data_IF_048676377493
#
_entry.id   IF_048676377493
#
_cell.length_a   1.000
_cell.length_b   1.000
_cell.length_c   1.000
_cell.angle_alpha   90.00
_cell.angle_beta   90.00
_cell.angle_gamma   90.00
#
_symmetry.space_group_name_H-M   'P 1'
#
loop_
_entity.id
_entity.type
_entity.pdbx_description
1 polymer ?
#
# COMPACT_ATOMS: atom_id res chain seq x y z
N UNK A 1 -22.78 -3.57 9.15
CA UNK A 1 -21.27 -3.49 9.27
C UNK A 1 -20.56 -4.26 9.21
N UNK A 2 -19.96 -4.32 7.94
CA UNK A 2 -18.80 -5.46 6.84
C UNK A 2 -17.35 -4.86 7.94
N UNK A 3 -16.55 -5.87 8.17
CA UNK A 3 -15.76 -5.90 8.89
C UNK A 3 -14.04 -5.67 8.40
N UNK A 4 -13.92 -5.03 8.37
CA UNK A 4 -12.52 -4.53 7.82
C UNK A 4 -11.43 -5.37 7.06
N UNK A 5 -11.62 -6.38 7.62
CA UNK A 5 -11.18 -7.74 6.86
C UNK A 5 -11.93 -7.96 6.00
N UNK A 6 -13.18 -8.26 5.75
CA UNK A 6 -13.95 -8.58 4.05
C UNK A 6 -14.02 -7.80 3.07
N UNK A 7 -13.49 -6.71 3.50
CA UNK A 7 -13.62 -5.32 2.46
C UNK A 7 -11.93 -4.99 1.80
N UNK A 8 -11.42 -5.99 2.17
CA UNK A 8 -10.48 -6.19 1.31
C UNK A 8 -10.58 -6.93 -0.60
N UNK A 9 -11.08 -7.57 -0.75
CA UNK A 9 -11.76 -7.95 -1.64
C UNK A 9 -12.15 -6.98 -3.16
N UNK A 10 -13.63 -6.30 -2.56
CA UNK A 10 -14.33 -5.08 -2.89
C UNK A 10 -13.30 -3.68 -2.92
N UNK A 11 -12.61 -4.00 -2.02
CA UNK A 11 -11.66 -2.54 -2.27
C UNK A 11 -10.45 -2.72 -3.26
N UNK A 12 -9.71 -4.11 -3.50
CA UNK A 12 -9.22 -3.94 -4.49
C UNK A 12 -9.68 -3.96 -5.78
N UNK A 13 -10.67 -5.06 -6.35
CA UNK A 13 -11.77 -4.65 -7.27
C UNK A 13 -11.91 -3.37 -7.72
N UNK A 14 -12.59 -2.27 -6.54
CA UNK A 14 -12.46 -1.19 -7.01
C UNK A 14 -11.44 -0.28 -7.62
N UNK A 15 -10.25 -0.56 -6.46
CA UNK A 15 -9.51 -0.30 -7.23
C UNK A 15 -8.69 -0.22 -8.55
N UNK A 16 -8.66 -1.22 -8.97
CA UNK A 16 -8.66 -2.19 -10.33
C UNK A 16 -9.65 -1.53 -11.39
N UNK A 17 -10.71 -1.39 -10.90
CA UNK A 17 -11.27 -0.78 -12.08
C UNK A 17 -11.26 0.76 -12.31
N UNK A 18 -10.91 1.39 -11.20
CA UNK A 18 -10.62 2.61 -11.21
C UNK A 18 -9.09 2.81 -11.64
N UNK A 19 -8.92 2.36 -11.95
CA UNK A 19 -7.25 1.91 -12.95
C UNK A 19 -6.02 2.78 -11.53
N UNK A 20 -6.68 2.88 -10.06
CA UNK A 20 -5.47 3.17 -9.35
C UNK A 20 -4.55 2.07 -8.90
N UNK A 21 -4.97 0.88 -8.87
CA UNK A 21 -4.71 -0.33 -8.36
C UNK A 21 -3.56 -1.13 -9.39
N UNK A 22 -2.89 -2.07 -9.37
CA UNK A 22 -2.56 -3.16 -10.59
C UNK A 22 -3.20 -4.13 -9.91
N UNK A 23 -3.88 -4.91 -11.14
CA UNK A 23 -4.73 -6.27 -11.41
C UNK A 23 -3.70 -7.14 -11.39
N UNK A 24 -2.53 -7.15 -10.81
CA UNK A 24 -1.43 -8.22 -10.34
C UNK A 24 -1.62 -8.68 -8.72
N UNK A 25 -2.25 -7.75 -8.14
CA UNK A 25 -2.88 -7.77 -6.56
C UNK A 25 -4.25 -8.27 -6.39
N UNK A 26 -4.84 -9.16 -7.59
CA UNK A 26 -6.36 -9.97 -7.59
C UNK A 26 -5.35 -11.07 -8.00
N UNK A 27 -4.44 -11.45 -7.70
CA UNK A 27 -3.74 -12.63 -8.13
C UNK A 27 -3.58 -13.53 -6.55
N UNK A 28 -3.05 -12.70 -5.75
CA UNK A 28 -2.92 -13.25 -4.51
C UNK A 28 -4.36 -14.28 -3.84
N UNK A 29 -3.85 -15.30 -3.06
CA UNK A 29 -4.83 -15.75 -1.94
C UNK A 29 -5.13 -14.72 -1.42
N UNK A 30 -6.78 -14.02 -1.63
CA UNK A 30 -7.11 -13.05 -0.69
C UNK A 30 -7.57 -13.21 0.57
N UNK A 31 -8.28 -14.72 0.09
CA UNK A 31 -8.81 -15.21 1.77
C UNK A 31 -7.77 -14.99 2.92
N UNK A 32 -6.75 -15.88 2.84
CA UNK A 32 -5.40 -16.21 3.38
C UNK A 32 -4.83 -14.62 4.02
N UNK A 33 -4.90 -13.47 3.34
CA UNK A 33 -4.26 -12.21 3.66
C UNK A 33 -5.72 -11.48 4.25
N UNK A 34 -6.71 -11.54 3.96
CA UNK A 34 -8.22 -11.29 4.69
C UNK A 34 -7.89 -11.90 6.43
N UNK A 35 -7.75 -12.98 6.33
CA UNK A 35 -7.68 -13.72 7.59
C UNK A 35 -6.51 -13.05 8.18
N UNK A 36 -5.41 -12.60 7.78
CA UNK A 36 -4.34 -11.80 8.44
C UNK A 36 -4.54 -10.46 9.03
N UNK A 37 -5.23 -9.87 8.61
CA UNK A 37 -5.68 -8.41 8.99
C UNK A 37 -6.30 -8.51 10.36
N UNK A 38 -6.03 -7.29 11.26
CA UNK A 38 -5.59 -7.06 12.27
C UNK A 38 -6.87 -5.92 12.44
N UNK A 39 -7.67 -5.31 12.49
CA UNK A 39 -8.75 -4.48 12.91
C UNK A 39 -8.34 -3.38 14.20
N UNK A 40 -7.90 -4.29 14.87
CA UNK A 40 -7.31 -3.91 16.03
C UNK A 40 -5.97 -3.30 16.02
N UNK A 41 -5.55 -3.03 15.70
CA UNK A 41 -4.63 -2.05 15.38
C UNK A 41 -4.69 -1.30 14.64
N UNK A 42 -5.81 -0.38 14.12
CA UNK A 42 -6.48 1.01 14.02
C UNK A 42 -6.52 1.59 14.84
N UNK A 43 -6.55 1.20 16.48
CA UNK A 43 -6.69 1.86 17.98
C UNK A 43 -5.63 2.48 17.69
N UNK A 44 -4.31 1.71 17.53
CA UNK A 44 -3.03 2.39 17.51
C UNK A 44 -2.66 3.99 16.99
N UNK A 45 -3.65 3.87 16.60
CA UNK A 45 -3.26 5.76 15.60
C UNK A 45 -3.83 6.82 16.13
N UNK A 46 -3.06 7.67 16.37
CA UNK A 46 -3.31 9.14 16.97
C UNK A 46 -4.14 9.98 16.27
N UNK A 47 -4.30 10.61 16.94
CA UNK A 47 -5.92 11.69 15.43
C UNK A 47 -4.58 12.12 14.44
N UNK A 48 -2.97 13.05 14.88
CA UNK A 48 -2.61 13.16 13.37
C UNK A 48 -1.62 12.66 12.85
N UNK A 49 -1.75 11.11 13.39
CA UNK A 49 -1.66 9.64 12.35
C UNK A 49 -2.58 9.40 11.48
N UNK A 50 -3.69 9.55 11.73
CA UNK A 50 -4.83 8.75 10.35
C UNK A 50 -5.48 9.70 9.70
N UNK A 51 -5.04 11.55 10.38
CA UNK A 51 -5.72 12.66 9.95
C UNK A 51 -4.61 12.76 8.09
N UNK A 52 -3.42 12.44 9.03
CA UNK A 52 -2.22 12.45 8.02
C UNK A 52 -1.99 11.56 6.69
N UNK A 53 -2.62 10.31 6.74
CA UNK A 53 -3.11 8.96 6.14
C UNK A 53 -4.38 9.53 5.11
N UNK A 54 -4.96 9.95 6.05
CA UNK A 54 -6.38 10.35 5.23
C UNK A 54 -6.53 11.39 4.24
N UNK A 55 -5.69 12.23 4.44
CA UNK A 55 -5.54 13.47 3.62
C UNK A 55 -4.71 13.27 2.30
N UNK A 56 -3.86 12.57 2.57
CA UNK A 56 -2.76 12.73 1.61
C UNK A 56 -2.29 10.64 1.40
N UNK A 57 -2.60 9.77 1.83
CA UNK A 57 -2.11 8.43 1.27
C UNK A 57 -3.51 7.60 0.88
N UNK A 58 -4.45 8.13 1.55
CA UNK A 58 -5.47 6.72 1.35
C UNK A 58 -6.18 6.96 -0.44
N UNK A 59 -6.06 6.06 -0.90
CA UNK A 59 -7.09 6.03 -2.34
C UNK A 59 -8.13 6.39 -2.31
N UNK A 60 -8.37 7.61 -3.55
CA UNK A 60 -9.46 8.13 -3.18
C UNK A 60 -10.08 8.51 -4.73
N UNK A 61 -11.49 8.05 -4.95
CA UNK A 61 -12.05 8.76 -6.44
C UNK A 61 -13.55 9.69 -5.60
N UNK A 62 -13.49 10.58 -6.75
CA UNK A 62 -14.46 11.64 -6.39
C UNK A 62 -14.23 12.52 -5.25
N UNK A 63 -13.53 12.42 -4.71
CA UNK A 63 -13.38 12.93 -3.23
C UNK A 63 -13.62 11.98 -2.23
N UNK A 64 -14.22 10.71 -2.69
CA UNK A 64 -14.42 9.50 -1.76
C UNK A 64 -13.45 9.18 -1.11
N UNK A 65 -13.08 8.82 0.01
CA UNK A 65 -12.04 7.88 0.48
C UNK A 65 -12.19 6.93 0.52
N UNK A 66 -11.80 4.98 -0.36
CA UNK A 66 -12.68 4.14 0.37
C UNK A 66 -11.50 3.37 0.45
N UNK A 67 -10.34 3.69 1.04
CA UNK A 67 -9.57 2.72 1.57
C UNK A 67 -8.91 3.03 3.31
N UNK A 68 -9.17 1.76 3.76
CA UNK A 68 -8.98 1.83 5.30
C UNK A 68 -7.88 1.37 5.70
N UNK A 69 -7.42 2.04 6.94
CA UNK A 69 -6.40 2.10 7.81
C UNK A 69 -5.70 0.80 7.62
N UNK A 70 -6.01 -0.69 7.38
CA UNK A 70 -5.29 -1.76 7.80
C UNK A 70 -5.28 -1.93 6.01
N UNK A 71 -6.35 -2.10 5.20
CA UNK A 71 -6.09 -2.19 4.09
C UNK A 71 -5.15 -1.69 3.30
N UNK A 72 -4.79 -0.03 3.43
CA UNK A 72 -3.58 0.33 3.35
C UNK A 72 -2.25 -0.18 3.40
N UNK A 73 -1.96 -1.08 4.85
CA UNK A 73 -0.94 -1.41 4.97
C UNK A 73 -1.16 -2.58 4.25
N UNK A 74 -2.05 -3.19 4.20
CA UNK A 74 -2.01 -4.73 3.31
C UNK A 74 -1.76 -4.25 1.88
N UNK A 75 -2.45 -3.03 0.89
CA UNK A 75 -1.90 -2.84 -0.26
C UNK A 75 -0.28 -2.54 -0.42
N UNK A 76 -0.01 -2.32 0.61
CA UNK A 76 1.56 -1.39 0.55
C UNK A 76 2.52 -2.53 0.46
N UNK A 77 1.63 -3.86 1.12
CA UNK A 77 2.80 -4.99 1.87
C UNK A 77 2.55 -5.88 0.53
N UNK A 78 1.04 -5.58 -0.24
CA UNK A 78 1.39 -6.74 -0.90
C UNK A 78 2.02 -6.16 -2.37
N UNK A 79 1.76 -5.13 -2.38
CA UNK A 79 2.57 -3.78 -3.62
C UNK A 79 4.21 -4.64 -3.52
N UNK A 80 4.80 -4.62 -2.02
CA UNK A 80 6.38 -4.95 -2.30
C UNK A 80 6.63 -6.34 -2.59
N UNK A 81 5.59 -7.46 -2.02
CA UNK A 81 5.16 -9.00 -2.47
C UNK A 81 5.34 -9.45 -3.45
N UNK A 82 4.87 -8.44 -4.46
CA UNK A 82 4.30 -9.45 -6.17
C UNK A 82 5.24 -10.25 -6.86
N UNK A 83 6.61 -9.46 -6.49
CA UNK A 83 7.92 -10.27 -7.14
C UNK A 83 8.49 -11.68 -6.26
N UNK A 84 7.84 -11.82 -4.89
CA UNK A 84 8.30 -12.71 -4.16
C UNK A 84 7.83 -14.39 -4.68
N UNK A 85 9.09 -14.80 -4.15
CA UNK A 85 8.61 -16.95 -4.35
C UNK A 85 7.19 -17.06 -3.79
N UNK A 86 7.26 -16.97 -2.50
CA UNK A 86 5.66 -16.91 -1.49
C UNK A 86 5.52 -15.50 -1.42
N UNK A 87 4.46 -14.78 -1.65
CA UNK A 87 3.65 -13.78 -1.99
C UNK A 87 3.22 -13.67 -0.92
N UNK A 88 1.98 -14.26 -0.65
CA UNK A 88 1.16 -14.43 0.50
C UNK A 88 1.49 -14.35 1.65
N UNK A 89 2.86 -15.50 2.43
CA UNK A 89 4.03 -15.29 3.20
C UNK A 89 4.44 -13.86 3.21
N UNK A 90 5.43 -13.57 2.38
CA UNK A 90 5.50 -11.90 2.42
C UNK A 90 4.93 -10.83 2.56
N UNK A 91 3.57 -11.20 2.12
CA UNK A 91 2.81 -9.98 2.15
C UNK A 91 2.72 -10.16 3.69
N UNK A 92 2.01 -10.70 4.62
CA UNK A 92 1.98 -10.89 5.81
C UNK A 92 2.75 -10.28 6.88
N UNK A 93 4.19 -11.08 5.81
CA UNK A 93 5.37 -10.18 7.02
C UNK A 93 5.66 -8.72 7.13
N UNK A 94 5.18 -8.46 6.03
CA UNK A 94 5.26 -7.08 5.39
C UNK A 94 4.00 -6.22 6.21
N UNK A 95 2.80 -6.76 6.04
CA UNK A 95 1.63 -6.00 6.71
C UNK A 95 1.75 -6.05 8.58
N UNK A 96 2.50 -7.41 8.82
CA UNK A 96 2.38 -7.13 10.39
C UNK A 96 3.36 -6.21 10.74
N UNK A 97 4.37 -6.32 10.26
CA UNK A 97 5.42 -5.17 10.68
C UNK A 97 5.40 -3.56 10.55
N UNK A 98 4.16 -3.58 8.93
CA UNK A 98 3.75 -1.68 8.70
C UNK A 98 2.82 -1.40 9.30
N UNK A 99 1.79 -2.48 9.81
CA UNK A 99 0.62 -2.30 10.78
C UNK A 99 1.10 -2.30 12.26
N UNK A 100 2.11 -2.80 13.02
CA UNK A 100 2.44 -2.25 14.21
C UNK A 100 3.34 -1.40 14.45
N UNK A 101 3.57 -1.01 13.80
CA UNK A 101 4.32 0.43 13.81
C UNK A 101 5.80 0.12 14.30
N UNK A 102 6.28 -1.26 14.00
CA UNK A 102 7.92 -1.62 14.37
C UNK A 102 8.52 -0.60 12.90
N UNK A 103 8.21 -0.58 11.92
CA UNK A 103 8.84 -0.27 10.40
C UNK A 103 7.87 0.71 9.89
N UNK A 104 8.10 1.69 9.50
CA UNK A 104 7.37 2.57 8.16
C UNK A 104 8.36 2.36 6.95
N UNK A 105 7.44 2.56 5.73
CA UNK A 105 8.64 2.75 4.70
C UNK A 105 8.45 4.19 4.31
N UNK A 106 9.56 4.54 3.17
CA UNK A 106 9.69 5.83 2.77
C UNK A 106 7.55 6.33 2.45
N UNK A 107 7.65 7.45 2.24
CA UNK A 107 6.85 7.81 1.71
C UNK A 107 6.26 7.90 -0.08
N UNK A 108 7.31 7.82 -0.85
CA UNK A 108 6.77 7.37 -2.43
C UNK A 108 6.60 5.37 -2.12
N UNK A 109 7.00 5.10 -1.32
CA UNK A 109 6.61 3.17 -1.39
C UNK A 109 5.37 3.58 -0.67
N UNK A 110 5.33 3.91 0.41
CA UNK A 110 3.58 3.93 0.76
C UNK A 110 2.35 4.48 0.35
N UNK A 111 2.88 5.57 -0.86
CA UNK A 111 2.28 6.20 -1.80
C UNK A 111 1.60 5.58 -2.64
N UNK A 112 2.55 5.12 -3.45
CA UNK A 112 2.71 4.30 -5.07
C UNK A 112 3.13 2.45 -4.70
N UNK A 113 3.22 1.90 -3.82
CA UNK A 113 2.62 0.27 -3.65
C UNK A 113 2.01 0.05 -4.09
N UNK A 114 1.70 -0.93 -4.45
CA UNK A 114 0.37 -1.57 -5.50
C UNK A 114 0.04 -0.82 -6.58
N UNK A 115 0.04 0.24 -6.79
CA UNK A 115 -0.83 1.27 -7.97
C UNK A 115 0.04 0.50 -9.58
N UNK A 116 -0.49 0.85 -10.75
CA UNK A 116 0.00 0.48 -11.98
C UNK A 116 1.36 0.37 -12.16
N UNK A 117 1.57 1.90 -12.01
CA UNK A 117 3.55 2.48 -12.33
C UNK A 117 3.98 2.51 -10.84
N UNK A 118 4.35 1.75 -9.92
CA UNK A 118 4.70 2.12 -8.73
C UNK A 118 6.03 2.65 -8.83
N UNK A 119 6.43 4.35 -8.68
CA UNK A 119 7.82 5.08 -8.61
C UNK A 119 7.96 5.09 -6.98
N UNK A 120 8.61 3.53 -6.59
CA UNK A 120 8.94 3.11 -4.97
C UNK A 120 9.77 4.65 -4.74
N UNK A 121 10.63 5.18 -5.45
CA UNK A 121 12.01 5.66 -4.81
C UNK A 121 12.18 7.30 -5.27
N UNK A 122 11.92 8.60 -4.66
CA UNK A 122 12.22 9.34 -5.27
C UNK A 122 13.61 10.40 -5.22
N UNK A 123 14.42 9.75 -4.83
CA UNK A 123 16.32 9.96 -4.60
C UNK A 123 16.92 9.16 -5.28
N UNK A 124 17.40 10.43 -5.86
CA UNK A 124 18.68 10.10 -7.08
C UNK A 124 19.92 10.61 -6.45
N UNK A 125 21.17 9.91 -7.18
CA UNK A 125 22.10 10.68 -7.26
C UNK A 125 22.91 10.56 -8.77
N UNK A 126 22.69 11.89 -9.02
CA UNK A 126 23.79 12.22 -10.73
C UNK A 126 25.19 12.79 -10.74
N UNK A 127 25.85 12.04 -11.76
CA UNK A 127 27.16 12.88 -11.53
C UNK A 127 26.71 13.79 -12.93
N UNK A 128 27.25 15.06 -13.25
CA UNK A 128 27.22 15.51 -14.65
C UNK A 128 28.99 15.84 -15.16
N UNK A 129 28.96 15.44 -16.88
CA UNK A 129 30.37 14.78 -16.91
C UNK A 129 30.38 16.11 -17.47
N UNK A 130 31.85 16.89 -17.45
CA UNK A 130 32.09 18.40 -18.17
C UNK A 130 32.61 17.90 -19.49
N UNK A 131 31.05 18.25 -20.13
CA UNK A 131 31.36 17.91 -21.54
C UNK A 131 29.89 18.98 -21.89
N UNK A 132 29.89 19.66 -23.13
CA UNK A 132 28.49 21.01 -23.21
C UNK A 132 27.50 19.59 -23.71
N UNK A 133 27.43 18.59 -24.14
CA UNK A 133 26.46 17.84 -24.50
C UNK A 133 25.83 16.73 -23.36
N UNK A 134 26.56 16.98 -22.09
CA UNK A 134 26.50 16.16 -20.52
C UNK A 134 26.11 17.17 -19.60
N UNK A 135 26.32 18.08 -19.85
CA UNK A 135 25.66 19.30 -18.97
C UNK A 135 24.03 19.55 -19.64
#
# INVERSE_FOLDING_TARGET
>A
DTLENDALEPFLQRGVELELLSPELLKFDLAQLQAAIKPERSNQFTYLGLQTLYDRYFIHSNDVRFELPQLFFMRVSMGLAVQEDNREARAIEFYNLLSSFDYMASTPTLFNAGTLRPQLSSCYLTTVPDDLHGI
#
